data_IF_888670894000
#
_entry.id   IF_888670894000
#
_cell.length_a   1.000
_cell.length_b   1.000
_cell.length_c   1.000
_cell.angle_alpha   90.00
_cell.angle_beta   90.00
_cell.angle_gamma   90.00
#
_symmetry.space_group_name_H-M   'P 1'
#
loop_
_entity.id
_entity.type
_entity.pdbx_description
1 polymer ?
#
# COMPACT_ATOMS: atom_id res chain seq x y z
N UNK A 1 -32.07 14.32 -23.59
CA UNK A 1 -31.48 15.02 -21.99
C UNK A 1 -30.18 14.08 -21.60
N UNK A 2 -28.77 14.46 -21.74
CA UNK A 2 -27.44 13.91 -21.47
C UNK A 2 -27.26 13.53 -20.00
N UNK A 3 -27.56 12.16 -19.73
CA UNK A 3 -27.06 11.64 -17.89
C UNK A 3 -26.31 12.41 -17.63
N UNK A 4 -26.35 12.41 -16.19
CA UNK A 4 -25.21 13.65 -15.70
C UNK A 4 -23.78 12.38 -15.42
N UNK A 5 -22.62 12.91 -16.06
CA UNK A 5 -21.68 11.67 -16.26
C UNK A 5 -21.36 11.39 -14.59
N UNK A 6 -20.89 10.01 -14.12
CA UNK A 6 -20.59 9.50 -13.22
C UNK A 6 -19.59 9.90 -12.49
N UNK A 7 -20.19 10.65 -10.91
CA UNK A 7 -19.21 11.13 -10.23
C UNK A 7 -17.91 10.04 -9.66
N UNK A 8 -16.62 9.82 -9.45
CA UNK A 8 -15.85 9.13 -8.63
C UNK A 8 -16.26 8.70 -7.54
N UNK A 9 -15.36 7.87 -6.86
CA UNK A 9 -15.64 7.78 -5.49
C UNK A 9 -15.22 8.87 -4.70
N UNK A 10 -15.55 9.00 -3.65
CA UNK A 10 -15.00 10.44 -2.62
C UNK A 10 -13.49 9.99 -2.34
N UNK A 11 -12.67 11.00 -2.32
CA UNK A 11 -11.44 10.70 -2.04
C UNK A 11 -10.39 10.17 -0.90
N UNK A 12 -11.65 10.24 0.23
CA UNK A 12 -11.53 9.75 1.74
C UNK A 12 -12.04 7.97 1.39
N UNK A 13 -12.55 7.73 0.91
CA UNK A 13 -12.75 6.54 0.78
C UNK A 13 -12.31 5.74 -0.22
N UNK A 14 -11.79 5.96 -1.09
CA UNK A 14 -10.64 5.37 -1.70
C UNK A 14 -9.30 4.90 -1.45
N UNK A 15 -9.19 6.08 -0.03
CA UNK A 15 -7.81 6.15 0.67
C UNK A 15 -8.06 5.08 1.77
N UNK A 16 -9.13 5.24 2.14
CA UNK A 16 -9.40 3.71 2.83
C UNK A 16 -9.52 2.78 2.42
N UNK A 17 -10.19 2.21 1.57
CA UNK A 17 -10.10 1.14 0.61
C UNK A 17 -8.70 0.64 0.52
N UNK A 18 -7.72 1.26 -0.58
CA UNK A 18 -6.55 1.78 -0.86
C UNK A 18 -5.65 0.88 0.50
N UNK A 19 -6.01 1.83 1.50
CA UNK A 19 -4.91 1.47 2.76
C UNK A 19 -5.29 0.14 3.21
N UNK A 20 -6.61 -0.46 2.79
CA UNK A 20 -6.89 -1.55 3.96
C UNK A 20 -6.43 -2.63 2.87
N UNK A 21 -6.73 -2.50 1.22
CA UNK A 21 -5.99 -3.39 1.04
C UNK A 21 -4.64 -3.90 0.94
N UNK A 22 -3.84 -2.36 0.55
CA UNK A 22 -2.56 -2.43 1.10
C UNK A 22 -1.72 -3.17 2.16
N UNK A 23 -2.80 -3.31 3.43
CA UNK A 23 -2.31 -4.39 4.46
C UNK A 23 -2.50 -5.54 4.19
N UNK A 24 -3.54 -5.78 3.71
CA UNK A 24 -4.71 -6.98 3.32
C UNK A 24 -3.29 -7.95 2.12
N UNK A 25 -2.88 -6.94 1.09
CA UNK A 25 -1.74 -7.57 0.30
C UNK A 25 -0.18 -7.81 0.96
N UNK A 26 0.04 -7.10 1.53
CA UNK A 26 1.09 -7.03 2.36
C UNK A 26 1.13 -8.18 3.64
N UNK A 27 -0.20 -8.92 4.27
CA UNK A 27 -0.28 -9.86 4.94
C UNK A 27 -0.44 -10.71 4.16
N UNK A 28 -0.98 -10.94 3.02
CA UNK A 28 -1.23 -11.89 1.99
C UNK A 28 0.19 -12.47 1.31
N UNK A 29 0.83 -11.25 0.71
CA UNK A 29 2.12 -12.08 0.09
C UNK A 29 3.04 -11.80 0.87
N UNK A 30 3.51 -11.73 2.61
CA UNK A 30 4.62 -12.02 3.07
C UNK A 30 4.27 -13.50 3.25
N UNK A 31 2.68 -13.78 3.83
CA UNK A 31 2.29 -15.25 4.29
C UNK A 31 2.77 -16.12 2.90
N UNK A 32 2.07 -15.44 1.66
CA UNK A 32 2.13 -16.93 0.88
C UNK A 32 4.09 -16.88 -0.30
N UNK A 33 4.94 -15.80 -0.04
CA UNK A 33 6.02 -16.25 -0.25
C UNK A 33 6.44 -16.58 1.08
N UNK A 34 5.96 -16.51 2.57
CA UNK A 34 7.03 -17.69 3.59
C UNK A 34 6.59 -18.73 3.01
N UNK A 35 5.42 -19.53 2.55
CA UNK A 35 5.32 -20.70 2.48
C UNK A 35 5.99 -21.23 0.92
N UNK A 36 6.00 -20.32 0.00
CA UNK A 36 6.41 -20.23 -1.16
C UNK A 36 8.23 -20.87 -0.75
N UNK A 37 8.65 -19.62 0.04
CA UNK A 37 10.44 -20.23 -0.42
C UNK A 37 10.56 -20.70 1.49
N UNK A 38 9.93 -21.43 1.96
CA UNK A 38 9.92 -22.25 2.83
C UNK A 38 10.51 -21.11 4.32
N UNK A 39 10.62 -19.81 4.30
CA UNK A 39 11.79 -18.78 5.15
C UNK A 39 10.94 -18.23 6.02
N UNK A 40 11.14 -17.95 7.21
CA UNK A 40 10.50 -17.23 8.18
C UNK A 40 10.18 -15.78 8.14
N UNK A 41 9.47 -15.35 8.46
CA UNK A 41 8.71 -13.97 8.32
C UNK A 41 9.42 -13.15 9.06
N UNK A 42 10.16 -14.10 10.26
CA UNK A 42 10.86 -13.50 11.59
C UNK A 42 11.83 -13.65 11.28
N UNK A 43 12.82 -14.18 10.20
CA UNK A 43 13.88 -14.97 10.22
C UNK A 43 15.41 -14.91 10.52
N UNK A 44 15.36 -13.53 11.17
CA UNK A 44 17.15 -12.94 11.31
C UNK A 44 16.70 -13.47 13.31
N UNK A 45 17.63 -14.13 13.47
CA UNK A 45 17.92 -14.65 15.07
C UNK A 45 18.39 -13.49 16.17
N UNK A 46 17.52 -13.18 17.18
CA UNK A 46 17.34 -11.99 17.46
C UNK A 46 17.03 -10.92 17.66
N UNK A 47 16.04 -10.63 16.32
CA UNK A 47 15.36 -9.19 16.50
C UNK A 47 14.00 -9.98 16.61
N UNK A 48 13.28 -9.46 17.84
CA UNK A 48 11.86 -9.37 18.24
C UNK A 48 10.66 -9.43 17.21
N UNK A 49 9.69 -9.07 17.74
CA UNK A 49 8.36 -8.41 16.78
C UNK A 49 8.23 -6.88 16.03
N UNK A 50 9.67 -6.44 17.03
CA UNK A 50 9.18 -4.78 16.96
C UNK A 50 9.75 -4.16 15.68
N UNK A 51 10.68 -4.51 15.41
CA UNK A 51 10.99 -3.96 13.60
C UNK A 51 9.71 -4.17 12.24
N UNK A 52 9.02 -5.83 13.04
CA UNK A 52 8.51 -5.75 11.55
C UNK A 52 6.81 -5.10 11.79
N UNK A 53 6.85 -4.40 13.12
CA UNK A 53 5.38 -3.86 13.61
C UNK A 53 5.93 -2.54 13.44
N UNK A 54 6.67 -1.96 13.36
CA UNK A 54 7.19 -0.67 12.82
C UNK A 54 7.21 -0.27 11.52
N UNK A 55 8.12 -1.30 11.29
CA UNK A 55 8.53 -1.40 9.26
C UNK A 55 6.83 -1.33 8.85
N UNK A 56 5.85 -1.95 9.27
CA UNK A 56 4.57 -1.92 8.89
C UNK A 56 3.43 -0.63 9.18
N UNK A 57 3.76 -0.58 10.46
CA UNK A 57 2.97 0.90 10.23
C UNK A 57 4.20 2.23 10.12
N UNK A 58 4.96 2.69 9.93
CA UNK A 58 5.66 3.13 8.74
C UNK A 58 5.04 3.40 7.32
N UNK A 59 5.49 2.40 7.37
CA UNK A 59 4.97 1.75 5.50
C UNK A 59 3.64 1.91 5.13
N UNK A 60 2.66 1.71 6.22
CA UNK A 60 1.40 1.99 6.24
C UNK A 60 1.14 3.32 5.81
N UNK A 61 1.84 4.20 6.82
CA UNK A 61 1.61 6.07 6.79
C UNK A 61 2.27 6.67 5.87
N UNK A 62 3.04 5.97 5.75
CA UNK A 62 4.01 6.84 3.92
C UNK A 62 3.22 6.66 2.96
N UNK A 63 2.57 5.32 2.76
CA UNK A 63 1.64 5.19 1.78
C UNK A 63 0.42 5.87 1.81
N UNK A 64 -0.31 6.09 3.15
CA UNK A 64 -1.54 6.68 3.31
C UNK A 64 -1.24 8.14 3.00
N UNK A 65 -0.02 8.53 3.37
CA UNK A 65 0.25 10.00 3.04
C UNK A 65 0.69 10.46 1.65
N UNK A 66 1.03 9.64 1.54
CA UNK A 66 1.05 9.96 -0.41
C UNK A 66 0.08 9.83 -1.30
N UNK A 67 -0.56 8.69 -0.78
CA UNK A 67 -1.60 8.73 -1.41
C UNK A 67 -2.63 10.19 -1.76
N UNK A 68 -2.98 10.12 -0.13
CA UNK A 68 -3.47 11.65 0.43
C UNK A 68 -3.25 12.59 -0.51
N UNK A 69 -2.03 12.78 -0.26
CA UNK A 69 -1.57 14.20 -1.15
C UNK A 69 -1.48 14.18 -2.51
N UNK A 70 -1.68 12.97 -3.34
CA UNK A 70 -2.36 12.69 -4.53
C UNK A 70 -3.74 13.32 -4.80
N UNK A 71 -4.48 12.45 -3.89
CA UNK A 71 -6.24 12.41 -4.32
C UNK A 71 -6.55 13.76 -3.74
N UNK A 72 -5.80 14.51 -2.83
CA UNK A 72 -6.33 16.14 -2.47
C UNK A 72 -6.63 16.76 -3.57
N UNK A 73 -5.83 16.84 -4.15
CA UNK A 73 -5.21 17.46 -5.67
C UNK A 73 -6.26 17.65 -6.27
N UNK A 74 -7.07 16.14 -6.50
CA UNK A 74 -7.87 16.24 -7.34
C UNK A 74 -9.52 16.35 -6.72
N UNK A 75 -9.36 17.00 -5.41
CA UNK A 75 -10.00 18.08 -4.96
C UNK A 75 -10.30 19.07 -5.16
N UNK A 76 -8.84 19.46 -6.05
CA UNK A 76 -9.11 21.25 -6.36
C UNK A 76 -8.78 21.10 -7.83
N UNK A 77 -9.10 20.19 -8.43
CA UNK A 77 -9.70 20.12 -10.25
C UNK A 77 -8.13 19.10 -11.08
N UNK A 78 -7.21 19.17 -10.14
CA UNK A 78 -6.07 18.12 -10.84
C UNK A 78 -6.46 17.06 -11.28
N UNK A 79 -5.95 16.36 -12.04
CA UNK A 79 -6.81 14.74 -12.23
C UNK A 79 -5.78 14.20 -11.99
N UNK A 80 -5.95 12.99 -11.01
CA UNK A 80 -4.78 12.05 -10.47
C UNK A 80 -3.80 11.30 -11.38
N UNK A 81 -3.02 11.34 -11.16
CA UNK A 81 -1.72 10.67 -12.27
C UNK A 81 -1.52 9.13 -11.84
N UNK A 82 -1.75 8.06 -12.72
CA UNK A 82 -1.15 6.67 -11.97
C UNK A 82 0.08 6.92 -11.62
N UNK A 83 0.96 7.70 -12.47
CA UNK A 83 2.65 7.71 -11.80
C UNK A 83 2.49 7.70 -10.39
N UNK A 84 1.72 9.01 -9.51
CA UNK A 84 0.98 8.11 -7.67
C UNK A 84 1.31 6.73 -7.39
N UNK A 85 1.05 5.63 -8.02
CA UNK A 85 1.11 4.89 -7.82
C UNK A 85 2.45 4.25 -7.20
N UNK A 86 3.85 4.64 -8.12
CA UNK A 86 4.93 4.57 -8.38
C UNK A 86 5.13 5.04 -6.80
N UNK A 87 4.83 6.12 -6.68
CA UNK A 87 5.78 7.08 -5.49
C UNK A 87 4.55 5.88 -4.13
N UNK A 88 3.86 5.86 -4.17
CA UNK A 88 2.83 5.03 -3.06
C UNK A 88 4.08 3.81 -2.34
N UNK A 89 4.09 3.24 -3.94
CA UNK A 89 5.00 1.58 -3.78
C UNK A 89 6.55 2.48 -3.30
N UNK A 90 7.34 3.34 -3.54
CA UNK A 90 8.22 3.80 -2.81
C UNK A 90 8.61 4.33 -1.68
N UNK A 91 7.46 4.97 -1.39
CA UNK A 91 7.14 5.38 0.00
C UNK A 91 6.75 4.51 0.59
N UNK A 92 5.81 3.64 1.08
CA UNK A 92 5.91 2.36 1.28
C UNK A 92 6.86 1.72 1.88
N UNK A 93 7.95 1.50 0.71
CA UNK A 93 8.99 0.55 0.89
C UNK A 93 10.14 1.20 1.92
N UNK A 94 10.49 2.90 1.52
CA UNK A 94 11.08 3.64 2.08
C UNK A 94 10.67 3.84 3.66
N UNK A 95 9.26 3.77 3.86
CA UNK A 95 8.49 3.57 5.41
C UNK A 95 8.94 2.69 5.86
N UNK A 96 8.81 1.46 5.28
CA UNK A 96 9.04 -0.41 5.59
C UNK A 96 10.51 -0.39 6.32
N UNK A 97 11.85 0.32 5.20
CA UNK A 97 12.96 -0.33 5.33
C UNK A 97 13.58 0.66 6.96
N UNK A 98 12.92 2.12 7.01
CA UNK A 98 13.45 2.98 8.03
C UNK A 98 12.40 2.57 9.35
N UNK A 99 11.67 1.75 8.66
CA UNK A 99 10.77 1.30 10.27
C UNK A 99 11.21 0.15 10.97
N UNK A 100 11.90 -0.66 10.30
CA UNK A 100 12.98 -1.96 10.11
C UNK A 100 14.56 -1.56 11.06
N UNK A 101 14.73 -0.37 10.13
CA UNK A 101 15.50 -0.01 11.18
C UNK A 101 15.62 0.85 12.54
N UNK A 102 14.72 1.54 12.42
CA UNK A 102 14.02 2.20 13.68
C UNK A 102 13.78 1.30 14.61
N UNK A 103 13.13 0.38 14.35
CA UNK A 103 12.39 -1.08 15.34
C UNK A 103 13.87 -1.72 15.91
N UNK A 104 15.07 -2.25 14.82
CA UNK A 104 15.78 -2.42 15.49
C UNK A 104 16.72 -1.56 16.41
N UNK A 105 16.99 -0.41 16.32
CA UNK A 105 17.99 0.30 16.96
C UNK A 105 17.36 0.46 18.23
N UNK A 106 16.11 0.52 18.52
CA UNK A 106 15.12 0.81 20.01
C UNK A 106 14.83 -0.24 20.49
N UNK A 107 15.23 -1.91 20.00
CA UNK A 107 15.38 -3.18 20.75
C UNK A 107 16.47 -3.38 21.29
N UNK A 108 17.21 -2.22 20.90
CA UNK A 108 18.96 -2.14 21.79
C UNK A 108 20.20 -2.68 20.80
N UNK A 109 19.61 -3.41 19.57
CA UNK A 109 21.01 -3.72 18.40
C UNK A 109 21.83 -2.65 18.24
N UNK A 110 22.66 -3.10 17.86
CA UNK A 110 24.08 -2.01 17.59
C UNK A 110 23.52 -1.42 16.28
N UNK A 111 24.32 -0.02 15.68
CA UNK A 111 23.61 0.70 14.84
C UNK A 111 24.29 -0.70 13.26
N UNK A 112 25.01 -0.91 13.62
CA UNK A 112 25.93 -1.89 12.06
C UNK A 112 24.76 -2.67 11.84
N UNK A 113 24.19 -3.52 13.00
CA UNK A 113 23.52 -4.86 12.91
C UNK A 113 22.32 -4.29 12.43
N UNK A 114 21.77 -2.99 12.80
CA UNK A 114 20.58 -2.24 12.42
C UNK A 114 20.43 -1.93 11.17
N UNK A 115 21.34 -1.66 10.51
CA UNK A 115 21.53 -1.21 9.17
C UNK A 115 21.81 -2.51 8.14
N UNK A 116 21.98 -3.05 8.80
CA UNK A 116 22.84 -4.36 7.85
C UNK A 116 21.47 -5.03 7.86
N UNK A 117 20.49 -5.48 8.65
CA UNK A 117 19.30 -6.22 9.08
C UNK A 117 17.75 -5.11 8.16
N UNK A 118 18.35 -3.76 7.88
CA UNK A 118 17.62 -3.09 7.09
C UNK A 118 17.71 -3.34 5.40
N UNK A 119 18.89 -3.38 5.15
CA UNK A 119 19.34 -3.64 4.32
C UNK A 119 19.37 -4.98 3.73
N UNK A 120 19.48 -5.82 4.25
CA UNK A 120 18.85 -7.51 3.84
C UNK A 120 17.82 -7.86 3.75
N UNK A 121 16.94 -6.40 4.48
CA UNK A 121 15.22 -6.35 4.36
C UNK A 121 15.02 -5.71 2.82
N UNK A 122 15.49 -5.02 2.90
CA UNK A 122 15.78 -4.01 1.36
C UNK A 122 15.98 -4.73 0.15
N UNK A 123 17.19 -5.48 -0.03
CA UNK A 123 17.54 -5.72 -0.74
C UNK A 123 16.72 -7.62 -1.02
N UNK A 124 15.71 -7.85 0.04
CA UNK A 124 15.09 -8.93 0.33
C UNK A 124 13.92 -8.80 -0.23
N UNK A 125 13.04 -10.24 -0.63
CA UNK A 125 11.48 -10.26 -1.11
C UNK A 125 10.60 -9.66 -0.40
N UNK A 126 10.90 -9.41 0.97
CA UNK A 126 10.27 -8.19 1.49
C UNK A 126 10.02 -7.22 1.33
N UNK A 127 11.11 -6.64 0.42
CA UNK A 127 10.85 -5.18 0.15
C UNK A 127 9.88 -5.21 -1.34
N UNK A 128 10.47 -6.43 -1.83
CA UNK A 128 9.75 -6.53 -3.30
C UNK A 128 7.88 -6.77 -3.16
N UNK A 129 7.59 -7.24 -1.93
CA UNK A 129 6.36 -7.56 -1.63
C UNK A 129 5.62 -6.63 -0.83
N UNK A 130 6.47 -5.33 -0.19
CA UNK A 130 5.26 -3.90 0.67
C UNK A 130 5.58 -3.27 -0.93
N UNK A 131 6.70 -2.76 -1.79
CA UNK A 131 6.54 -1.94 -2.96
C UNK A 131 5.03 -2.72 -4.18
N UNK A 132 4.97 -3.61 -3.78
CA UNK A 132 4.47 -4.45 -4.97
C UNK A 132 2.93 -4.11 -4.60
N UNK A 133 2.41 -4.47 -3.21
CA UNK A 133 1.47 -4.26 -1.97
C UNK A 133 0.99 -2.40 -2.56
N UNK A 134 2.05 -2.02 -2.54
CA UNK A 134 1.94 -0.41 -2.07
C UNK A 134 1.45 -0.02 -3.76
N UNK A 135 2.22 -0.46 -4.55
CA UNK A 135 1.77 0.02 -6.49
C UNK A 135 0.45 -0.67 -6.38
N UNK A 136 -0.10 -1.62 -6.54
CA UNK A 136 -1.29 -2.17 -6.79
C UNK A 136 -2.48 -1.29 -5.90
N UNK A 137 -2.11 -1.11 -4.28
CA UNK A 137 -3.47 -0.92 -3.55
C UNK A 137 -3.23 0.86 -4.44
N UNK A 138 -2.07 1.41 -4.46
CA UNK A 138 -2.31 2.87 -4.75
C UNK A 138 -3.01 3.04 -6.69
N UNK A 139 -2.68 2.54 -7.62
CA UNK A 139 -3.01 2.02 -8.40
C UNK A 139 -4.68 1.81 -8.39
N UNK A 140 -5.14 1.34 -7.13
CA UNK A 140 -6.53 1.09 -7.43
C UNK A 140 -7.11 2.28 -6.67
N UNK A 141 -6.71 2.94 -5.83
CA UNK A 141 -7.03 3.80 -5.05
C UNK A 141 -7.45 5.23 -6.14
N UNK A 142 -6.32 5.18 -6.58
CA UNK A 142 -6.33 6.24 -7.91
C UNK A 142 -6.93 5.77 -8.92
N UNK A 143 -7.46 4.67 -9.34
CA UNK A 143 -8.27 4.45 -10.11
C UNK A 143 -10.00 4.61 -9.50
N UNK A 144 -10.27 4.37 -8.29
CA UNK A 144 -11.65 4.56 -8.09
C UNK A 144 -11.97 6.21 -7.90
N UNK A 145 -10.82 6.97 -8.04
CA UNK A 145 -11.07 8.75 -7.83
C UNK A 145 -11.44 8.80 -8.97
N UNK A 146 -10.33 8.69 -10.54
CA UNK A 146 -9.78 8.72 -11.88
C UNK A 146 -10.92 7.96 -12.39
N UNK A 147 -11.45 7.03 -12.37
CA UNK A 147 -12.41 6.33 -13.22
C UNK A 147 -13.87 6.63 -12.89
N UNK A 148 -14.39 7.07 -13.56
CA UNK A 148 -16.14 7.36 -13.41
C UNK A 148 -16.68 6.17 -13.72
N UNK A 149 -16.47 5.21 -13.05
CA UNK A 149 -17.34 3.75 -13.51
C UNK A 149 -18.32 4.20 -12.63
N UNK A 150 -19.44 3.52 -14.18
CA UNK A 150 -20.83 3.77 -13.40
C UNK A 150 -21.32 2.86 -12.15
N UNK A 151 -22.40 3.22 -11.37
CA UNK A 151 -22.59 1.75 -10.60
C UNK A 151 -22.65 0.63 -11.29
N UNK A 152 -22.02 -0.23 -10.67
CA UNK A 152 -22.07 -1.62 -11.51
C UNK A 152 -23.47 -1.97 -11.62
N UNK A 153 -23.90 -2.39 -12.47
CA UNK A 153 -25.35 -2.77 -12.97
C UNK A 153 -25.51 -4.74 -13.47
N UNK A 154 -26.84 -4.41 -12.95
CA UNK A 154 -26.35 -5.93 -12.92
C UNK A 154 -27.46 -6.72 -14.58
N UNK A 155 -27.07 -7.88 -15.26
CA UNK A 155 -28.10 -7.92 -16.19
C UNK A 155 -29.40 -7.85 -16.19
N UNK A 156 -30.04 -7.85 -15.35
CA UNK A 156 -31.44 -7.58 -14.36
C UNK A 156 -31.94 -6.86 -13.80
N UNK A 157 -30.98 -5.60 -13.82
CA UNK A 157 -31.43 -4.36 -13.36
C UNK A 157 -31.93 -3.44 -14.56
N UNK A 158 -31.82 -3.80 -15.95
CA UNK A 158 -32.33 -3.29 -17.09
C UNK A 158 -33.79 -3.21 -16.78
N UNK A 159 -34.78 -2.21 -16.86
CA UNK A 159 -35.71 -1.73 -17.04
C UNK A 159 -36.11 -2.74 -18.70
N UNK A 160 -36.60 -4.31 -18.78
CA UNK A 160 -36.90 -4.81 -19.76
C UNK A 160 -38.20 -4.57 -20.26
N UNK A 161 -38.72 -3.21 -20.04
CA UNK A 161 -40.51 -2.74 -20.20
C UNK A 161 -41.01 -1.59 -21.29
N UNK A 162 -39.23 -0.79 -21.54
CA UNK A 162 -39.92 -0.16 -22.83
C UNK A 162 -39.23 -0.52 -24.41
#
# INVERSE_FOLDING_TARGET
MSAPAPQGVRPLVALGFATVAFIALLIFGLGMLSLLLDADVIGVPGLGQVPGVVGTVLATASFAAVLWAGLRRAGAGLRPSFLGALWCAVAAFLGYVLGVWLGAVFSGSDLAASAAAAGGVAAGWFGAVVAGAGFVAGWGGIALVRTRAGRPRWPWESDDDE
#
